data_IF_652706050416
#
_entry.id   IF_652706050416
#
_cell.length_a   1.000
_cell.length_b   1.000
_cell.length_c   1.000
_cell.angle_alpha   90.00
_cell.angle_beta   90.00
_cell.angle_gamma   90.00
#
_symmetry.space_group_name_H-M   'P 1'
#
loop_
_entity.id
_entity.type
_entity.pdbx_description
1 polymer ?
#
# COMPACT_ATOMS: atom_id res chain seq x y z
N UNK A 1 21.39 -1.61 -1.98
CA UNK A 1 20.93 -1.18 -1.24
C UNK A 1 19.44 -2.00 -1.91
N UNK A 2 18.56 -2.16 -1.05
CA UNK A 2 17.03 -2.61 -1.64
C UNK A 2 16.15 -1.45 -1.85
N UNK A 3 15.61 -1.76 -2.78
CA UNK A 3 14.44 -0.91 -3.02
C UNK A 3 13.22 -1.49 -2.77
N UNK A 4 12.56 -1.00 -1.93
CA UNK A 4 11.01 -0.88 -1.55
C UNK A 4 9.83 -0.12 -2.19
N UNK A 5 8.84 -0.87 -2.67
CA UNK A 5 7.82 0.39 -3.26
C UNK A 5 7.18 0.23 -2.08
N UNK A 6 6.38 1.58 -1.53
CA UNK A 6 5.56 1.76 -0.81
C UNK A 6 4.43 2.97 -1.48
N UNK A 7 3.26 1.87 -1.38
CA UNK A 7 1.97 2.82 -1.43
C UNK A 7 0.61 2.29 -0.67
N UNK A 8 0.12 3.46 -0.44
CA UNK A 8 -0.77 3.81 1.04
C UNK A 8 -1.94 3.93 0.35
N UNK A 9 -2.89 3.38 0.33
CA UNK A 9 -4.37 4.30 -0.32
C UNK A 9 -5.24 5.02 0.83
N UNK A 10 -5.20 6.28 0.92
CA UNK A 10 -5.79 6.63 1.90
C UNK A 10 -7.05 6.81 2.25
N UNK A 11 -7.77 6.24 1.02
CA UNK A 11 -9.27 6.12 1.01
C UNK A 11 -9.58 4.29 1.34
N UNK A 12 -8.61 3.85 1.12
CA UNK A 12 -9.23 2.08 1.24
C UNK A 12 -10.04 1.91 2.35
N UNK A 13 -11.02 1.33 2.05
CA UNK A 13 -12.31 0.92 3.42
C UNK A 13 -13.26 1.79 3.46
N UNK A 14 -13.24 2.72 2.37
CA UNK A 14 -14.11 4.09 2.32
C UNK A 14 -15.51 3.47 1.69
N UNK A 15 -15.44 2.73 0.62
CA UNK A 15 -16.27 1.86 -0.22
C UNK A 15 -17.91 1.36 0.43
N UNK A 16 -17.78 0.48 1.27
CA UNK A 16 -18.54 -0.13 1.41
C UNK A 16 -19.08 0.61 2.68
N UNK A 17 -18.66 1.21 3.58
CA UNK A 17 -19.28 2.04 4.77
C UNK A 17 -19.72 3.03 4.51
N UNK A 18 -19.05 3.80 3.31
CA UNK A 18 -19.69 4.84 3.27
C UNK A 18 -20.66 4.85 2.31
N UNK A 19 -21.50 3.97 1.76
CA UNK A 19 -22.69 4.13 0.95
C UNK A 19 -22.96 5.49 0.30
N UNK A 20 -22.14 6.41 -0.06
CA UNK A 20 -22.20 7.70 0.35
C UNK A 20 -23.02 8.65 -1.23
N UNK A 21 -24.08 7.89 -1.50
CA UNK A 21 -24.91 8.45 -2.14
C UNK A 21 -25.83 9.11 -1.09
N UNK A 22 -25.69 10.89 -1.14
CA UNK A 22 -26.46 11.92 -1.02
C UNK A 22 -26.28 12.17 1.08
N UNK A 23 -24.84 11.72 1.61
CA UNK A 23 -24.21 12.15 2.58
C UNK A 23 -23.98 13.25 2.45
N UNK A 24 -24.04 13.97 4.02
CA UNK A 24 -23.66 15.48 3.60
C UNK A 24 -22.22 15.32 3.51
N UNK A 25 -21.49 16.49 3.31
CA UNK A 25 -20.08 16.88 3.42
C UNK A 25 -19.01 16.69 4.16
N UNK A 26 -20.09 16.74 5.79
CA UNK A 26 -18.93 16.47 6.89
C UNK A 26 -19.39 15.36 7.46
N UNK A 27 -20.25 14.18 6.82
CA UNK A 27 -20.18 13.07 7.31
C UNK A 27 -19.53 12.03 6.18
N UNK A 28 -19.45 12.72 4.77
CA UNK A 28 -17.75 12.06 4.15
C UNK A 28 -16.76 12.20 4.33
N UNK A 29 -16.47 13.71 4.78
CA UNK A 29 -15.23 13.84 4.97
C UNK A 29 -14.51 13.02 6.20
N UNK A 30 -15.25 13.46 7.13
CA UNK A 30 -15.07 12.71 8.56
C UNK A 30 -15.07 10.62 8.28
N UNK A 31 -15.58 10.04 7.38
CA UNK A 31 -15.20 8.84 7.11
C UNK A 31 -14.34 8.67 6.30
N UNK A 32 -13.82 9.45 5.37
CA UNK A 32 -12.35 9.65 5.02
C UNK A 32 -11.65 9.87 5.74
N UNK A 33 -11.34 11.23 6.32
CA UNK A 33 -10.20 10.91 7.58
C UNK A 33 -10.07 9.64 8.26
N UNK A 34 -11.28 8.97 8.45
CA UNK A 34 -11.57 7.94 9.40
C UNK A 34 -10.27 6.44 8.87
N UNK A 35 -10.46 6.47 6.92
CA UNK A 35 -10.26 5.47 6.49
C UNK A 35 -8.95 5.66 6.28
N UNK A 36 -8.51 6.82 5.94
CA UNK A 36 -6.65 7.49 5.79
C UNK A 36 -6.20 7.24 6.91
N UNK A 37 -6.80 7.11 8.31
CA UNK A 37 -6.15 7.04 9.44
C UNK A 37 -6.12 5.41 9.67
N UNK A 38 -7.00 4.42 9.30
CA UNK A 38 -6.75 3.14 9.19
C UNK A 38 -5.90 2.79 8.72
N UNK A 39 -5.80 3.44 7.04
CA UNK A 39 -5.02 2.90 6.19
C UNK A 39 -3.33 2.85 6.65
N UNK A 40 -3.48 4.14 7.36
CA UNK A 40 -2.30 5.01 8.55
C UNK A 40 -1.34 4.17 9.01
N UNK A 41 -2.22 3.37 10.10
CA UNK A 41 -2.24 2.38 10.84
C UNK A 41 -1.81 1.22 10.84
N UNK A 42 -2.24 1.04 9.93
CA UNK A 42 -2.36 -0.11 9.11
C UNK A 42 -0.80 -0.60 8.65
N UNK A 43 -0.42 0.27 7.44
CA UNK A 43 0.65 0.33 6.59
C UNK A 43 2.04 0.95 7.62
N UNK A 44 1.60 1.47 8.49
CA UNK A 44 2.83 1.71 10.00
C UNK A 44 3.14 0.69 10.54
N UNK A 45 2.46 -0.51 10.69
CA UNK A 45 2.72 -1.56 11.77
C UNK A 45 3.37 -2.50 10.82
N UNK A 46 2.97 -2.70 9.71
CA UNK A 46 3.99 -3.39 8.45
C UNK A 46 5.22 -2.89 8.90
N UNK A 47 5.26 -1.34 7.98
CA UNK A 47 6.54 -0.84 7.86
C UNK A 47 7.59 -0.60 8.97
N UNK A 48 7.27 -1.05 10.18
CA UNK A 48 8.02 -0.91 11.38
C UNK A 48 8.50 -2.18 11.61
N UNK A 49 8.47 -3.36 10.85
CA UNK A 49 8.83 -4.73 10.89
C UNK A 49 10.25 -4.20 9.92
N UNK A 50 10.37 -3.18 9.00
CA UNK A 50 11.26 -3.35 8.39
C UNK A 50 12.34 -2.27 8.57
N UNK A 51 12.19 -1.74 9.61
CA UNK A 51 13.43 -0.78 10.82
C UNK A 51 14.56 -1.61 10.83
N UNK A 52 14.34 -3.13 11.03
CA UNK A 52 16.18 -3.52 10.93
C UNK A 52 16.97 -3.12 10.31
N UNK A 53 16.52 -3.04 9.14
CA UNK A 53 17.05 -2.88 7.46
C UNK A 53 17.21 -1.22 6.93
N UNK A 54 16.65 -0.56 8.02
CA UNK A 54 16.42 0.93 7.27
C UNK A 54 17.76 1.14 6.66
N UNK A 55 18.89 0.95 7.01
CA UNK A 55 19.81 1.80 6.29
C UNK A 55 20.37 1.24 4.98
N UNK A 56 20.21 0.08 4.73
CA UNK A 56 20.31 -0.99 3.42
C UNK A 56 18.47 -0.60 2.69
N UNK A 57 17.93 -0.03 2.74
CA UNK A 57 16.69 0.27 2.38
C UNK A 57 15.96 1.67 1.61
N UNK A 58 15.39 1.52 0.14
CA UNK A 58 15.29 3.38 -0.33
C UNK A 58 13.97 2.73 -0.65
N UNK A 59 13.47 3.47 0.24
CA UNK A 59 11.82 3.40 0.02
C UNK A 59 11.37 4.07 -0.95
N UNK A 60 11.10 3.79 -2.17
CA UNK A 60 10.31 4.86 -3.15
C UNK A 60 8.89 4.49 -3.01
N UNK A 61 8.05 5.72 -3.16
CA UNK A 61 6.91 6.30 -2.24
C UNK A 61 6.27 7.27 -3.35
N UNK A 62 4.62 7.51 -2.94
CA UNK A 62 3.76 8.54 -3.74
C UNK A 62 4.11 9.33 -2.47
N UNK A 63 3.92 11.10 -2.89
CA UNK A 63 3.65 12.28 -2.31
C UNK A 63 2.56 11.70 -1.23
N UNK A 64 2.48 12.14 -0.36
CA UNK A 64 1.80 12.95 1.32
C UNK A 64 1.84 11.34 2.15
N UNK A 65 -0.09 11.65 1.64
CA UNK A 65 -0.72 10.27 2.33
C UNK A 65 -0.19 9.19 1.61
N UNK A 66 -0.34 9.24 0.99
CA UNK A 66 -0.21 7.79 -0.01
C UNK A 66 1.85 7.03 0.30
N UNK A 67 2.43 7.23 1.09
CA UNK A 67 3.30 7.06 1.35
C UNK A 67 4.69 7.66 2.14
N UNK A 68 4.52 8.62 1.76
CA UNK A 68 5.67 9.69 2.01
C UNK A 68 6.14 9.66 3.49
N UNK A 69 4.88 10.67 3.84
CA UNK A 69 4.66 11.15 5.38
C UNK A 69 4.91 9.98 6.14
N UNK A 70 4.23 8.56 6.19
CA UNK A 70 4.66 7.34 7.07
C UNK A 70 6.25 6.97 7.23
N UNK A 71 6.55 7.00 5.85
CA UNK A 71 8.06 6.62 5.88
C UNK A 71 8.56 7.47 6.61
N UNK A 72 8.82 9.00 6.52
CA UNK A 72 9.42 9.78 7.20
C UNK A 72 9.32 9.84 8.48
N UNK A 73 8.25 9.66 8.75
CA UNK A 73 7.45 9.63 10.12
C UNK A 73 8.32 8.47 11.12
N UNK A 74 8.63 7.18 10.36
CA UNK A 74 9.19 5.94 11.27
C UNK A 74 10.63 5.79 11.49
N UNK A 75 10.98 6.90 9.79
CA UNK A 75 12.41 7.57 10.47
C UNK A 75 13.71 6.73 9.45
N UNK A 76 12.99 6.62 8.39
CA UNK A 76 13.35 5.84 6.99
C UNK A 76 14.39 6.53 6.34
N UNK A 77 15.84 6.53 6.41
CA UNK A 77 16.87 7.52 5.97
C UNK A 77 16.62 7.89 4.48
N UNK A 78 16.62 6.79 3.77
CA UNK A 78 16.29 6.78 2.12
C UNK A 78 14.78 6.68 2.13
N UNK A 79 14.09 8.03 1.32
CA UNK A 79 12.87 7.57 1.13
C UNK A 79 13.30 8.82 -0.74
N UNK A 80 12.25 8.38 -1.31
CA UNK A 80 12.78 8.77 -2.28
C UNK A 80 11.03 8.83 -3.25
N UNK A 81 10.54 9.94 -3.31
CA UNK A 81 9.22 9.90 -3.85
C UNK A 81 9.27 10.07 -4.98
N UNK A 82 8.87 9.35 -5.66
CA UNK A 82 8.79 8.72 -7.72
C UNK A 82 7.68 9.14 -8.05
N UNK A 83 6.33 9.96 -7.21
CA UNK A 83 5.32 9.98 -7.63
C UNK A 83 4.43 10.90 -6.97
N UNK A 84 4.18 12.28 -7.45
CA UNK A 84 3.58 13.34 -6.96
C UNK A 84 2.17 13.56 -7.46
N UNK A 85 0.99 13.41 -5.96
CA UNK A 85 -0.12 13.22 -6.46
C UNK A 85 -0.84 14.72 -5.83
N UNK A 86 -2.03 15.25 -6.53
CA UNK A 86 -2.26 16.40 -6.54
C UNK A 86 -3.85 16.40 -6.45
N UNK A 87 -4.42 16.74 -5.47
CA UNK A 87 -5.71 16.82 -4.37
C UNK A 87 -5.97 15.76 -3.69
N UNK A 88 -7.25 15.08 -3.91
CA UNK A 88 -7.90 13.81 -3.17
C UNK A 88 -7.30 12.92 -5.09
N UNK A 89 -7.09 11.46 -3.93
CA UNK A 89 -6.24 10.44 -4.35
C UNK A 89 -6.76 9.30 -5.49
N UNK A 90 -6.71 9.50 -6.38
CA UNK A 90 -7.58 8.48 -7.67
C UNK A 90 -7.07 6.87 -7.58
N UNK A 91 -7.77 6.20 -8.78
CA UNK A 91 -7.44 4.76 -8.72
C UNK A 91 -6.19 4.98 -9.82
N UNK A 92 -6.30 6.19 -10.45
CA UNK A 92 -4.97 6.32 -11.63
C UNK A 92 -4.15 6.70 -10.63
N UNK A 93 -3.85 7.78 -9.69
CA UNK A 93 -2.72 7.53 -9.01
C UNK A 93 -2.32 6.35 -8.62
N UNK A 94 -2.97 5.97 -8.16
CA UNK A 94 -1.83 4.47 -7.85
C UNK A 94 -1.63 3.81 -8.94
N UNK A 95 -2.20 3.63 -10.06
CA UNK A 95 -1.54 2.92 -10.78
C UNK A 95 -0.35 3.72 -11.51
N UNK A 96 -0.25 5.07 -11.47
CA UNK A 96 0.99 5.79 -11.56
C UNK A 96 1.96 5.71 -11.04
N UNK A 97 1.78 5.52 -9.70
CA UNK A 97 2.64 5.18 -8.51
C UNK A 97 3.16 4.25 -8.89
N UNK A 98 2.58 3.26 -8.84
CA UNK A 98 2.63 1.95 -9.27
C UNK A 98 4.31 1.99 -10.37
N UNK A 99 3.34 2.33 -11.41
CA UNK A 99 4.10 2.40 -12.58
C UNK A 99 5.49 3.13 -12.04
N UNK A 100 5.35 3.82 -11.36
CA UNK A 100 6.95 5.11 -11.51
C UNK A 100 7.98 3.86 -10.58
N UNK A 101 7.18 2.69 -9.67
CA UNK A 101 7.70 1.88 -8.55
C UNK A 101 8.48 0.72 -9.39
N UNK A 102 7.90 0.21 -11.09
CA UNK A 102 8.99 -0.71 -11.17
C UNK A 102 9.84 -0.86 -11.24
N UNK A 103 10.46 -2.27 -11.40
CA UNK A 103 11.69 -2.70 -11.13
C UNK A 103 12.21 -2.20 -9.43
N UNK A 104 11.32 -2.15 -8.43
CA UNK A 104 11.55 -2.68 -7.28
C UNK A 104 11.94 -3.55 -6.54
N UNK A 105 12.31 -4.24 -6.08
CA UNK A 105 12.80 -5.47 -5.36
C UNK A 105 11.39 -6.10 -4.50
N UNK A 106 10.75 -5.63 -4.15
CA UNK A 106 9.33 -5.82 -3.19
C UNK A 106 8.69 -4.42 -3.80
N UNK A 107 7.09 -4.65 -3.98
CA UNK A 107 6.07 -3.31 -3.67
C UNK A 107 5.49 -4.31 -2.84
N UNK A 108 5.14 -2.77 -1.49
CA UNK A 108 4.38 -3.07 -0.26
C UNK A 108 3.18 -2.26 -0.30
N UNK A 109 1.80 -2.71 -0.37
CA UNK A 109 0.25 -1.69 -0.28
C UNK A 109 -0.03 -1.77 0.44
N UNK A 110 -1.00 -0.98 0.87
CA UNK A 110 -1.95 -1.11 1.99
C UNK A 110 -3.24 -0.70 1.22
N UNK A 111 -4.37 -1.31 1.39
CA UNK A 111 -5.65 -1.11 0.74
C UNK A 111 -6.29 -2.27 0.37
N UNK A 112 -7.50 -2.26 -0.47
CA UNK A 112 -8.37 -3.30 -0.29
C UNK A 112 -8.11 -3.99 -1.75
N UNK A 113 -9.12 -4.63 -2.35
CA UNK A 113 -8.97 -5.77 -3.69
C UNK A 113 -9.03 -4.63 -4.59
N UNK A 114 -9.90 -3.16 -4.89
CA UNK A 114 -9.33 -2.71 -5.74
C UNK A 114 -8.01 -2.07 -6.27
N UNK A 115 -7.66 -1.63 -4.59
CA UNK A 115 -6.10 -1.08 -4.70
C UNK A 115 -4.98 -2.19 -5.38
N UNK A 116 -5.09 -3.32 -5.19
CA UNK A 116 -4.69 -4.65 -5.60
C UNK A 116 -4.96 -4.64 -7.02
N UNK A 117 -5.87 -4.70 -7.72
CA UNK A 117 -6.40 -4.81 -8.77
C UNK A 117 -5.85 -3.62 -9.73
N UNK A 118 -5.98 -2.19 -9.36
CA UNK A 118 -5.04 -1.14 -10.28
C UNK A 118 -3.27 -1.72 -9.86
N UNK A 119 -2.93 -2.09 -8.72
CA UNK A 119 -1.44 -2.29 -8.95
C UNK A 119 -0.96 -3.44 -9.82
N UNK A 120 -2.09 -4.45 -9.98
CA UNK A 120 -1.85 -5.46 -11.13
C UNK A 120 -1.83 -4.82 -12.67
N UNK A 121 -3.00 -4.53 -12.70
CA UNK A 121 -2.85 -3.56 -14.21
C UNK A 121 -1.84 -2.53 -14.54
N UNK A 122 -0.72 -1.79 -13.61
CA UNK A 122 0.12 -1.23 -13.91
C UNK A 122 1.40 -2.16 -14.00
N UNK A 123 1.59 -3.53 -13.03
CA UNK A 123 2.89 -3.70 -13.27
C UNK A 123 2.36 -5.44 -13.39
N UNK A 124 1.54 -6.14 -13.52
CA UNK A 124 1.48 -7.43 -14.14
C UNK A 124 2.38 -8.19 -12.90
N UNK A 125 2.99 -9.25 -13.69
CA UNK A 125 3.55 -10.21 -12.87
C UNK A 125 4.75 -9.65 -12.68
N UNK A 126 5.61 -8.65 -13.00
CA UNK A 126 6.70 -8.31 -13.35
C UNK A 126 7.30 -7.84 -11.71
N UNK A 127 6.80 -7.28 -10.98
CA UNK A 127 7.00 -6.90 -9.30
C UNK A 127 6.55 -8.27 -8.37
N UNK A 128 6.93 -8.11 -7.36
CA UNK A 128 6.72 -9.17 -6.39
C UNK A 128 6.06 -7.95 -5.82
N UNK A 129 4.50 -8.58 -5.25
CA UNK A 129 4.25 -7.27 -4.32
C UNK A 129 3.12 -8.39 -3.09
N UNK A 130 3.06 -7.41 -1.80
CA UNK A 130 2.62 -8.10 -0.43
C UNK A 130 1.49 -6.93 -0.36
N UNK A 131 0.03 -7.55 -0.02
CA UNK A 131 -0.68 -6.63 0.33
C UNK A 131 -0.88 -6.69 2.03
N UNK A 132 -1.24 -5.11 2.72
CA UNK A 132 -1.48 -5.24 3.74
C UNK A 132 -2.85 -4.61 4.26
N UNK A 133 -3.54 -5.66 4.90
CA UNK A 133 -5.09 -5.97 5.02
C UNK A 133 -5.43 -4.80 5.39
N UNK A 134 -6.66 -3.94 5.18
CA UNK A 134 -6.67 -1.97 5.37
C UNK A 134 -7.82 -2.29 6.35
N UNK A 135 -8.41 -3.32 6.83
CA UNK A 135 -9.24 -3.31 7.20
C UNK A 135 -10.97 -3.58 6.28
N UNK A 136 -10.57 -3.75 5.36
CA UNK A 136 -11.61 -4.14 4.22
C UNK A 136 -12.16 -5.29 4.09
N UNK A 137 -13.13 -6.06 3.55
CA UNK A 137 -13.66 -6.98 3.28
C UNK A 137 -12.38 -7.23 1.70
N UNK A 138 -11.38 -8.70 2.12
CA UNK A 138 -10.28 -8.64 1.31
C UNK A 138 -10.70 -9.82 1.03
N UNK A 139 -10.46 -10.39 -0.53
CA UNK A 139 -11.08 -11.62 -0.97
C UNK A 139 -9.55 -11.77 -2.19
N UNK A 140 -8.57 -11.15 -2.55
CA UNK A 140 -7.52 -11.50 -2.86
C UNK A 140 -6.64 -12.05 -2.21
N UNK A 141 -5.72 -13.31 -2.41
CA UNK A 141 -4.75 -13.66 -1.75
C UNK A 141 -3.03 -13.20 -1.79
N UNK A 142 -3.18 -12.29 -2.34
CA UNK A 142 -2.00 -11.63 -2.21
C UNK A 142 -1.93 -10.62 -1.38
N UNK A 143 -3.06 -10.64 -0.20
CA UNK A 143 -2.54 -10.41 1.00
C UNK A 143 -2.36 -11.47 2.11
N UNK A 144 -1.15 -10.55 2.94
CA UNK A 144 -0.93 -11.15 4.31
C UNK A 144 -2.44 -10.81 5.39
N UNK A 145 -2.30 -12.00 6.35
CA UNK A 145 -3.09 -12.24 7.02
C UNK A 145 -3.56 -10.85 7.96
N UNK A 146 -2.44 -10.38 8.62
CA UNK A 146 -2.02 -9.10 9.52
C UNK A 146 -1.56 -7.79 8.91
N UNK A 147 -1.09 -6.81 9.10
CA UNK A 147 -0.31 -6.12 8.60
C UNK A 147 1.07 -6.40 9.07
N UNK A 148 1.36 -6.96 10.22
CA UNK A 148 2.95 -7.56 10.82
C UNK A 148 3.17 -8.29 10.25
N UNK A 149 2.31 -9.52 9.80
CA UNK A 149 2.82 -10.70 9.24
C UNK A 149 3.51 -10.07 7.64
N UNK A 150 2.20 -9.56 6.91
CA UNK A 150 2.92 -8.48 5.65
C UNK A 150 4.51 -7.98 5.64
N UNK A 151 4.97 -6.94 7.03
CA UNK A 151 5.56 -6.83 7.40
C UNK A 151 7.45 -7.41 7.37
N UNK A 152 6.53 -8.51 8.11
CA UNK A 152 7.85 -9.79 8.72
C UNK A 152 8.13 -10.67 7.14
N UNK A 153 7.33 -10.83 6.19
CA UNK A 153 7.31 -11.48 5.19
C UNK A 153 7.98 -10.48 4.01
N UNK A 154 7.84 -9.86 4.31
CA UNK A 154 8.49 -8.47 3.16
C UNK A 154 9.99 -8.63 3.81
N UNK A 155 10.47 -8.23 4.94
CA UNK A 155 11.62 -7.89 5.43
C UNK A 155 12.40 -9.46 5.61
N UNK A 156 11.75 -10.71 5.33
CA UNK A 156 12.26 -11.87 5.00
C UNK A 156 12.81 -12.16 3.83
N UNK A 157 11.67 -11.18 2.38
CA UNK A 157 12.29 -11.29 1.23
C UNK A 157 13.08 -10.56 1.07
N UNK A 158 13.43 -9.62 1.42
CA UNK A 158 14.41 -8.56 1.52
C UNK A 158 15.77 -8.86 1.64
N UNK A 159 15.57 -9.84 2.59
CA UNK A 159 16.77 -10.40 3.33
C UNK A 159 17.40 -11.92 2.40
N UNK A 160 16.65 -12.10 1.53
CA UNK A 160 16.73 -13.34 0.76
C UNK A 160 16.68 -14.26 1.44
N UNK A 161 16.03 -14.61 2.48
CA UNK A 161 15.49 -16.03 3.45
C UNK A 161 14.40 -16.22 2.65
N UNK A 162 13.34 -15.59 2.03
CA UNK A 162 12.32 -15.76 1.55
C UNK A 162 12.10 -16.37 -0.29
N UNK A 163 12.32 -16.84 -1.02
CA UNK A 163 12.46 -16.29 -2.64
C UNK A 163 11.39 -16.66 -3.18
N UNK A 164 10.40 -18.02 -2.84
CA UNK A 164 9.54 -18.69 -3.46
C UNK A 164 8.37 -17.04 -3.04
N UNK A 165 7.87 -17.14 -4.69
CA UNK A 165 6.99 -16.23 -4.98
C UNK A 165 5.89 -17.14 -5.60
N UNK A 166 4.67 -16.41 -5.83
CA UNK A 166 3.99 -17.33 -6.78
C UNK A 166 2.68 -16.50 -7.13
N UNK A 167 2.10 -16.78 -8.52
CA UNK A 167 1.03 -15.80 -9.29
C UNK A 167 -0.36 -16.47 -8.10
N UNK A 168 -0.44 -14.82 -7.82
CA UNK A 168 -2.16 -14.82 -7.18
C UNK A 168 -2.85 -13.95 -7.74
N UNK A 169 -3.95 -14.43 -7.72
CA UNK A 169 -5.29 -13.94 -8.51
C UNK A 169 -5.67 -12.78 -7.78
N UNK A 170 -6.15 -11.64 -8.45
CA UNK A 170 -6.22 -10.23 -7.83
C UNK A 170 -7.60 -10.40 -8.27
N UNK A 171 -8.57 -10.57 -6.94
CA UNK A 171 -10.22 -10.72 -6.73
C UNK A 171 -10.89 -8.85 -6.88
N UNK A 172 -11.36 -8.54 -7.45
CA UNK A 172 -12.53 -7.35 -7.35
C UNK A 172 -13.47 -7.70 -7.25
N UNK A 173 -14.89 -7.50 -6.92
CA UNK A 173 -15.75 -7.94 -6.39
C UNK A 173 -16.95 -6.64 -6.24
N UNK A 174 -17.88 -6.37 -7.40
CA UNK A 174 -18.42 -5.19 -7.66
C UNK A 174 -19.58 -5.40 -7.30
N UNK A 175 -19.63 -4.17 -6.07
CA UNK A 175 -20.82 -4.46 -5.04
C UNK A 175 -21.66 -3.13 -4.86
#
# INVERSE_FOLDING_TARGET
MKHLGLIVNPIAGMGGSVGLKGTDGVAAEAARLGAVRHSGDRAQKALSELLPIKDDLCVLCASGEMGEALARKLGFPNVQVVYRSEGETTADDTIHAARAMEGADLLLFAGGDGTARNIYEALGEKTVAIGIPAGVKIHSPVYAIRPEAAGKLALRYLEGKCRRTQEAEVVDIDE
#
